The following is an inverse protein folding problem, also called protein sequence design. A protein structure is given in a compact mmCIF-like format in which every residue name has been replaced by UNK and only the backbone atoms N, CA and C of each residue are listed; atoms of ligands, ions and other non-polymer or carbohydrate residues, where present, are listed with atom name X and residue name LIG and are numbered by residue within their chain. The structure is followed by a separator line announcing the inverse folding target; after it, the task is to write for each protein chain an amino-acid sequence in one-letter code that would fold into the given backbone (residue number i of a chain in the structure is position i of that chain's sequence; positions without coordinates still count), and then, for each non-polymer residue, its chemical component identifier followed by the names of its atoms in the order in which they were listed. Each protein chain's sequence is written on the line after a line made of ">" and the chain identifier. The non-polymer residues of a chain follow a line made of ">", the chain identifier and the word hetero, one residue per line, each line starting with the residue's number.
data_IF_549514152419
#
_entry.id   IF_549514152419
#
_cell.length_a   1.000
_cell.length_b   1.000
_cell.length_c   1.000
_cell.angle_alpha   90.00
_cell.angle_beta   90.00
_cell.angle_gamma   90.00
#
_symmetry.space_group_name_H-M   'P 1'
#
loop_
_entity.id
_entity.type
_entity.pdbx_description
1 polymer ?
#
# COMPACT_ATOMS: atom_id res chain seq x y z
N UNK A 1 -11.36 -13.29 -24.18
CA UNK A 1 -12.04 -11.37 -25.34
C UNK A 1 -11.06 -10.58 -24.72
N UNK A 2 -10.23 -10.26 -25.47
CA UNK A 2 -9.37 -9.02 -25.58
C UNK A 2 -10.74 -7.71 -24.88
N UNK A 3 -9.79 -7.18 -23.62
CA UNK A 3 -10.50 -5.82 -23.24
C UNK A 3 -9.64 -4.59 -24.04
N UNK A 4 -10.39 -4.22 -24.45
CA UNK A 4 -9.43 -2.88 -25.27
C UNK A 4 -9.79 -2.01 -23.82
N UNK A 5 -8.86 -1.44 -22.84
CA UNK A 5 -9.29 -0.31 -21.94
C UNK A 5 -9.40 0.96 -23.11
N UNK A 6 -10.15 2.22 -22.26
CA UNK A 6 -10.39 3.87 -23.18
C UNK A 6 -9.13 3.71 -23.49
N UNK A 7 -7.76 3.60 -23.12
CA UNK A 7 -6.10 3.69 -22.93
C UNK A 7 -5.39 3.11 -23.83
N UNK A 8 -6.37 2.00 -25.16
CA UNK A 8 -5.78 0.78 -25.36
C UNK A 8 -4.15 -0.03 -24.88
N UNK A 9 -4.42 -0.50 -23.59
CA UNK A 9 -4.30 -1.87 -23.17
C UNK A 9 -4.86 -3.06 -23.13
N UNK A 10 -4.36 -4.06 -23.90
CA UNK A 10 -4.84 -5.18 -24.10
C UNK A 10 -4.57 -5.90 -22.80
N UNK A 11 -6.29 -6.20 -22.24
CA UNK A 11 -6.08 -7.54 -21.26
C UNK A 11 -6.84 -8.52 -21.92
N UNK A 12 -6.10 -9.57 -21.61
CA UNK A 12 -6.94 -11.09 -22.46
C UNK A 12 -7.57 -11.71 -21.15
N UNK A 13 -8.92 -11.53 -21.25
CA UNK A 13 -9.93 -12.28 -20.54
C UNK A 13 -10.30 -13.46 -21.06
N UNK A 14 -10.71 -14.93 -20.35
CA UNK A 14 -11.57 -15.51 -20.80
C UNK A 14 -12.97 -15.43 -21.11
N UNK A 15 -13.82 -16.12 -22.10
CA UNK A 15 -15.43 -15.66 -22.22
C UNK A 15 -16.39 -15.42 -20.53
N UNK A 16 -15.61 -16.39 -19.87
CA UNK A 16 -16.22 -16.69 -18.23
C UNK A 16 -15.57 -14.76 -17.36
N UNK A 17 -14.62 -14.99 -17.65
CA UNK A 17 -14.03 -13.93 -16.56
C UNK A 17 -14.47 -12.49 -17.46
N UNK A 18 -14.53 -12.61 -18.43
CA UNK A 18 -15.22 -11.27 -18.87
C UNK A 18 -16.40 -10.97 -18.63
N UNK A 19 -17.29 -12.50 -18.55
CA UNK A 19 -18.75 -12.15 -18.39
C UNK A 19 -18.89 -11.75 -16.96
N UNK A 20 -18.08 -11.91 -16.08
CA UNK A 20 -17.96 -11.90 -14.72
C UNK A 20 -17.59 -10.16 -14.13
N UNK A 21 -16.79 -9.93 -15.02
CA UNK A 21 -16.40 -8.75 -15.28
C UNK A 21 -17.60 -7.51 -15.64
N UNK A 22 -17.84 -7.76 -16.55
CA UNK A 22 -18.86 -7.07 -17.37
C UNK A 22 -20.59 -7.13 -16.45
N UNK A 23 -20.38 -7.91 -15.52
CA UNK A 23 -21.86 -8.46 -14.98
C UNK A 23 -21.51 -7.36 -13.65
N UNK A 24 -20.42 -7.28 -12.86
CA UNK A 24 -19.93 -6.48 -11.98
C UNK A 24 -19.92 -5.41 -12.61
N UNK A 25 -19.53 -4.77 -13.49
CA UNK A 25 -19.20 -3.11 -13.93
C UNK A 25 -20.81 -2.59 -14.54
N UNK A 26 -21.30 -3.56 -15.34
CA UNK A 26 -22.80 -3.29 -15.95
C UNK A 26 -24.00 -3.47 -15.21
N UNK A 27 -24.03 -4.57 -14.04
CA UNK A 27 -25.00 -4.60 -13.40
C UNK A 27 -25.18 -4.41 -11.98
N UNK A 28 -25.71 -2.54 -12.08
CA UNK A 28 -26.72 -2.14 -10.91
C UNK A 28 -25.99 -2.39 -9.51
N UNK A 29 -24.43 -2.63 -9.37
CA UNK A 29 -24.35 -2.77 -7.52
C UNK A 29 -24.00 -1.37 -6.90
N UNK A 30 -24.17 -1.34 -5.94
CA UNK A 30 -23.09 0.15 -4.42
C UNK A 30 -22.02 0.35 -5.79
N UNK A 31 -21.94 2.22 -5.81
CA UNK A 31 -20.71 2.62 -6.01
C UNK A 31 -19.64 2.32 -5.54
N UNK A 32 -18.06 1.42 -5.93
CA UNK A 32 -16.88 0.70 -5.16
C UNK A 32 -16.60 2.29 -4.60
N UNK A 33 -16.57 2.10 -2.70
CA UNK A 33 -15.60 3.21 -2.51
C UNK A 33 -14.10 3.01 -2.34
N UNK A 34 -13.55 3.95 -3.17
CA UNK A 34 -11.57 3.26 -3.06
C UNK A 34 -11.36 4.78 -2.06
N UNK A 35 -10.36 4.59 -1.09
CA UNK A 35 -9.25 5.72 -0.61
C UNK A 35 -8.04 5.39 -1.18
N UNK A 36 -7.72 6.34 -0.91
CA UNK A 36 -6.35 6.72 -1.68
C UNK A 36 -5.55 7.29 -0.25
N UNK A 37 -4.50 6.99 -0.15
CA UNK A 37 -3.61 7.69 1.40
C UNK A 37 -2.05 7.71 0.27
N UNK A 38 -0.96 8.12 1.02
CA UNK A 38 0.26 8.53 1.15
C UNK A 38 1.22 8.78 2.19
N UNK A 39 2.36 8.95 2.45
CA UNK A 39 2.86 9.53 3.29
C UNK A 39 3.94 10.81 2.44
N UNK A 40 4.29 10.78 1.24
CA UNK A 40 4.71 11.84 0.04
C UNK A 40 3.90 13.10 0.28
N UNK A 41 2.58 12.91 1.11
CA UNK A 41 1.44 14.41 1.17
C UNK A 41 1.05 14.25 -0.02
N UNK A 42 0.02 15.35 -0.15
CA UNK A 42 -1.09 15.62 -1.05
C UNK A 42 -0.83 15.48 -2.11
N UNK A 43 -0.34 16.42 -2.45
CA UNK A 43 0.21 17.11 -3.74
C UNK A 43 1.77 16.12 -3.79
N UNK A 44 1.78 14.80 -3.76
CA UNK A 44 2.76 14.25 -4.39
C UNK A 44 2.50 13.68 -5.60
N UNK A 45 3.45 13.60 -6.57
CA UNK A 45 2.84 13.01 -7.82
C UNK A 45 2.38 11.77 -7.81
N UNK A 46 3.15 10.64 -6.98
CA UNK A 46 2.59 9.88 -6.91
C UNK A 46 1.31 9.04 -6.65
N UNK A 47 0.75 9.89 -5.82
CA UNK A 47 -0.88 9.50 -5.25
C UNK A 47 -1.78 10.31 -6.63
N UNK A 48 -1.15 11.63 -6.85
CA UNK A 48 -2.19 11.99 -8.25
C UNK A 48 -2.36 10.80 -9.43
N UNK A 49 -0.32 9.89 -9.36
CA UNK A 49 -1.15 9.12 -10.81
C UNK A 49 -1.68 7.39 -10.18
N UNK A 50 -1.92 7.73 -9.23
CA UNK A 50 -2.49 6.65 -8.74
C UNK A 50 -3.89 7.03 -8.86
N UNK A 51 -4.93 7.85 -8.72
CA UNK A 51 -5.59 8.44 -8.71
C UNK A 51 -6.23 8.40 -10.22
N UNK A 52 -5.15 9.01 -11.05
CA UNK A 52 -5.54 9.02 -12.68
C UNK A 52 -5.70 7.78 -12.89
N UNK A 53 -5.04 6.69 -12.52
CA UNK A 53 -5.05 5.15 -13.39
C UNK A 53 -5.86 4.43 -12.45
N UNK A 54 -7.44 4.86 -11.49
CA UNK A 54 -8.08 4.87 -11.36
C UNK A 54 -9.83 5.24 -12.02
N UNK A 55 -9.67 6.42 -12.43
CA UNK A 55 -10.52 7.21 -12.79
C UNK A 55 -11.66 6.74 -14.29
N UNK A 56 -10.65 5.83 -14.87
CA UNK A 56 -11.69 4.74 -15.64
C UNK A 56 -12.88 4.06 -15.29
N UNK A 57 -12.59 3.33 -13.54
CA UNK A 57 -13.53 2.68 -13.08
C UNK A 57 -14.56 3.39 -12.97
N UNK A 58 -16.01 2.79 -14.11
CA UNK A 58 -16.98 3.61 -13.73
C UNK A 58 -18.08 3.47 -13.13
N UNK A 59 -18.11 2.91 -11.59
CA UNK A 59 -18.70 2.43 -10.84
C UNK A 59 -17.97 2.24 -9.26
N UNK A 60 -16.96 3.37 -9.38
CA UNK A 60 -16.31 4.15 -8.26
C UNK A 60 -16.19 5.10 -7.57
N UNK A 61 -15.89 5.46 -6.39
CA UNK A 61 -16.21 6.90 -5.78
C UNK A 61 -15.16 6.56 -5.12
N UNK A 62 -13.68 7.65 -5.93
CA UNK A 62 -12.57 7.84 -4.84
C UNK A 62 -12.67 9.14 -4.24
N UNK A 63 -12.01 8.80 -3.13
CA UNK A 63 -11.43 10.10 -1.96
C UNK A 63 -9.69 10.05 -2.01
N UNK A 64 -9.55 10.88 -1.46
CA UNK A 64 -8.44 10.72 -1.42
C UNK A 64 -7.96 12.07 -0.28
N UNK A 65 -7.35 11.45 0.90
CA UNK A 65 -7.01 11.81 2.17
C UNK A 65 -5.50 11.82 2.54
N UNK A 66 -4.86 12.29 3.03
CA UNK A 66 -3.40 12.43 2.45
C UNK A 66 -3.10 13.60 3.71
N UNK A 67 -1.55 12.98 4.30
CA UNK A 67 -0.97 13.89 4.96
C UNK A 67 -0.90 15.73 4.16
N UNK A 68 -1.01 16.38 5.35
CA UNK A 68 -0.64 17.85 4.36
C UNK A 68 0.73 17.85 3.82
N UNK A 69 2.04 17.71 4.36
CA UNK A 69 2.94 17.51 4.17
C UNK A 69 3.76 15.97 4.29
N UNK A 70 5.26 16.05 3.71
CA UNK A 70 5.13 14.39 3.79
C UNK A 70 5.84 14.29 4.74
N UNK A 71 5.50 12.61 5.27
CA UNK A 71 5.73 11.76 6.77
C UNK A 71 6.77 10.87 6.17
N UNK A 72 7.78 10.75 5.62
CA UNK A 72 8.78 9.77 5.45
C UNK A 72 9.26 8.83 6.83
N UNK A 73 9.23 7.63 6.61
CA UNK A 73 9.95 7.00 7.76
C UNK A 73 9.32 7.07 9.00
N UNK A 74 8.17 7.71 9.17
CA UNK A 74 7.19 7.57 10.61
C UNK A 74 6.69 6.35 10.94
N UNK A 75 7.18 5.16 10.11
CA UNK A 75 6.28 3.69 10.71
C UNK A 75 4.83 3.91 10.94
N UNK A 76 4.05 3.33 11.62
CA UNK A 76 3.15 3.19 11.92
C UNK A 76 2.66 3.97 13.13
N UNK A 77 2.80 5.42 13.00
CA UNK A 77 2.89 6.49 13.98
C UNK A 77 1.40 7.01 14.04
N UNK A 78 0.93 7.23 15.26
CA UNK A 78 -0.49 7.72 15.53
C UNK A 78 -0.38 9.46 16.16
N UNK A 79 -1.20 10.36 15.74
CA UNK A 79 -1.22 11.78 16.36
C UNK A 79 -2.19 11.93 17.64
N UNK A 80 -1.47 11.73 18.51
CA UNK A 80 -2.55 11.40 19.66
C UNK A 80 -2.04 13.01 20.54
N UNK A 81 -1.11 13.98 20.42
CA UNK A 81 -1.35 15.33 21.19
C UNK A 81 -1.22 16.55 20.58
N UNK A 82 -1.87 16.19 19.11
CA UNK A 82 -2.18 17.78 18.73
C UNK A 82 -4.04 16.76 17.72
N UNK A 83 -4.80 18.08 17.37
CA UNK A 83 -6.07 18.20 16.86
C UNK A 83 -5.68 17.87 15.13
N UNK A 84 -6.33 16.60 15.19
CA UNK A 84 -6.40 16.23 13.56
C UNK A 84 -7.16 17.45 12.81
N UNK A 85 -6.85 18.37 11.63
CA UNK A 85 -7.37 19.00 10.87
C UNK A 85 -7.72 18.99 9.50
N UNK A 86 -9.14 18.49 9.12
CA UNK A 86 -9.20 18.03 7.76
C UNK A 86 -9.30 19.26 7.09
N UNK A 87 -8.73 19.44 5.69
CA UNK A 87 -8.80 20.84 4.81
C UNK A 87 -9.14 20.20 3.65
N UNK A 88 -9.84 20.24 3.23
CA UNK A 88 -11.16 20.14 2.05
C UNK A 88 -9.68 20.60 0.67
N UNK A 89 -9.60 20.05 -0.93
CA UNK A 89 -8.38 19.76 -1.59
C UNK A 89 -8.85 19.60 -2.52
N UNK A 90 -8.56 20.95 -3.40
CA UNK A 90 -8.85 20.25 -4.61
C UNK A 90 -8.56 19.98 -5.85
N UNK A 91 -7.19 18.79 -5.30
CA UNK A 91 -7.03 17.52 -6.04
C UNK A 91 -6.93 17.51 -7.73
N UNK A 92 -5.31 18.54 -8.11
CA UNK A 92 -5.19 18.81 -9.45
C UNK A 92 -6.59 19.00 -10.46
N UNK A 93 -7.82 19.65 -9.57
CA UNK A 93 -9.41 19.66 -10.03
C UNK A 93 -9.36 17.90 -11.18
N UNK A 94 -9.04 16.90 -10.60
CA UNK A 94 -9.13 15.69 -10.44
C UNK A 94 -10.95 15.58 -10.31
N UNK A 95 -11.72 14.48 -10.52
CA UNK A 95 -13.31 14.10 -10.14
C UNK A 95 -13.47 13.29 -8.94
N UNK A 96 -12.47 13.96 -8.23
CA UNK A 96 -12.33 13.09 -6.83
C UNK A 96 -12.62 13.91 -5.20
N UNK A 97 -12.81 13.33 -4.48
CA UNK A 97 -13.02 14.21 -3.23
C UNK A 97 -11.88 13.95 -2.49
N UNK A 98 -11.54 15.35 -2.04
CA UNK A 98 -10.05 14.91 -1.34
C UNK A 98 -9.67 16.00 -0.12
N UNK A 99 -9.32 15.70 1.01
CA UNK A 99 -8.71 16.39 2.04
C UNK A 99 -7.45 16.39 2.65
N UNK A 100 -6.63 16.98 2.61
CA UNK A 100 -5.32 17.56 3.35
C UNK A 100 -5.43 17.25 4.76
N UNK A 101 -4.48 16.25 5.68
CA UNK A 101 -4.79 16.57 7.42
C UNK A 101 -3.32 16.73 7.73
N UNK A 102 -2.99 17.22 9.02
CA UNK A 102 -1.97 17.59 9.55
C UNK A 102 -1.58 16.39 10.32
N UNK A 103 -1.40 15.13 9.83
CA UNK A 103 -1.31 14.09 10.33
C UNK A 103 -0.63 12.77 9.48
N UNK A 104 -0.47 11.62 10.14
CA UNK A 104 0.54 10.57 9.34
C UNK A 104 -0.55 9.45 8.50
N UNK A 105 0.06 9.15 7.62
CA UNK A 105 -0.96 8.21 6.62
C UNK A 105 -1.95 7.09 6.99
N UNK A 106 -1.54 6.63 8.58
CA UNK A 106 -2.58 5.71 9.39
C UNK A 106 -3.88 6.94 10.05
N UNK A 107 -3.41 8.01 10.50
CA UNK A 107 -4.40 8.94 11.12
C UNK A 107 -5.33 9.63 9.77
N UNK A 108 -4.78 9.53 8.53
CA UNK A 108 -5.52 9.75 7.23
C UNK A 108 -6.36 8.68 6.89
N UNK A 109 -6.17 7.57 7.09
CA UNK A 109 -7.45 6.10 6.65
C UNK A 109 -7.83 6.43 8.08
N UNK A 110 -7.68 6.51 9.16
CA UNK A 110 -8.72 6.57 10.44
C UNK A 110 -9.37 7.93 9.85
N UNK A 111 -8.99 9.04 10.12
CA UNK A 111 -10.15 10.41 9.43
C UNK A 111 -10.92 9.63 8.82
N UNK A 112 -10.50 9.43 7.22
CA UNK A 112 -11.45 9.14 6.06
C UNK A 112 -12.65 8.36 6.82
N UNK A 113 -12.24 6.41 7.51
CA UNK A 113 -13.26 6.07 7.88
C UNK A 113 -14.31 6.33 9.10
N UNK A 114 -13.92 7.34 9.75
CA UNK A 114 -14.83 7.49 11.31
C UNK A 114 -15.27 9.11 10.80
N UNK A 115 -14.83 9.91 10.31
CA UNK A 115 -15.25 11.39 9.87
C UNK A 115 -15.71 12.12 8.66
N UNK A 116 -15.12 11.59 7.92
CA UNK A 116 -14.99 11.95 6.15
C UNK A 116 -16.25 11.51 5.55
N UNK A 117 -16.63 10.51 5.68
CA UNK A 117 -17.51 9.49 5.20
C UNK A 117 -19.36 10.04 6.02
N UNK A 118 -19.89 10.81 4.95
CA UNK A 118 -21.06 11.61 5.55
C UNK A 118 -22.27 10.29 6.23
N UNK A 119 -22.44 8.98 5.43
CA UNK A 119 -22.87 7.61 5.30
C UNK A 119 -22.48 6.71 6.36
N UNK A 120 -21.56 7.01 6.98
CA UNK A 120 -20.36 6.36 7.88
C UNK A 120 -19.74 5.08 6.79
N UNK A 121 -20.14 4.34 5.70
CA UNK A 121 -19.90 3.58 5.23
C UNK A 121 -18.45 3.81 5.04
N UNK A 122 -17.72 2.63 5.58
CA UNK A 122 -16.09 2.52 5.01
C UNK A 122 -15.93 2.49 3.48
N UNK A 123 -14.63 2.80 3.25
CA UNK A 123 -14.10 2.63 1.87
C UNK A 123 -14.15 0.88 1.55
N UNK A 124 -14.30 0.23 0.61
CA UNK A 124 -14.39 -0.96 0.00
C UNK A 124 -12.93 -1.73 0.03
N UNK A 125 -11.67 -0.37 -0.48
CA UNK A 125 -10.46 -0.55 -0.66
C UNK A 125 -9.61 0.45 -0.16
N UNK A 126 -8.00 0.76 0.45
CA UNK A 126 -7.50 1.00 0.74
C UNK A 126 -6.08 1.30 -0.10
N UNK A 127 -5.75 2.58 -1.31
CA UNK A 127 -4.51 2.14 -1.93
C UNK A 127 -3.37 3.33 -0.83
N UNK A 128 -2.66 2.78 -0.71
CA UNK A 128 -1.40 3.85 -0.23
C UNK A 128 -0.10 3.97 -0.80
N UNK A 129 -0.07 5.26 -1.43
CA UNK A 129 1.41 5.46 -2.55
C UNK A 129 0.53 6.50 -3.54
N UNK A 130 1.29 5.96 -4.59
CA UNK A 130 2.61 5.19 -4.59
C UNK A 130 3.65 6.16 -4.27
N UNK A 131 4.53 5.68 -3.82
CA UNK A 131 5.59 6.28 -2.84
C UNK A 131 6.83 6.01 -3.57
N UNK A 132 7.55 7.22 -3.84
CA UNK A 132 8.69 7.90 -3.97
C UNK A 132 10.07 6.43 -3.27
N UNK A 133 10.08 5.78 -4.24
CA UNK A 133 11.25 4.68 -3.65
C UNK A 133 10.80 3.51 -3.52
N UNK A 134 11.23 2.14 -2.96
CA UNK A 134 10.76 0.68 -2.44
C UNK A 134 10.53 1.02 -1.07
N UNK A 135 9.65 -0.11 -1.12
CA UNK A 135 9.37 -0.39 0.75
C UNK A 135 10.01 -1.90 0.53
N UNK A 136 11.12 -2.58 0.25
CA UNK A 136 11.41 -3.95 0.53
C UNK A 136 11.72 -4.45 1.82
N UNK A 137 11.38 -5.88 2.02
CA UNK A 137 11.96 -6.09 3.01
C UNK A 137 11.60 -5.71 4.64
N UNK A 138 12.43 -5.59 5.58
CA UNK A 138 11.88 -4.97 6.73
C UNK A 138 11.81 -3.34 6.39
N UNK A 139 11.32 -2.42 5.31
CA UNK A 139 11.24 -1.39 5.40
C UNK A 139 9.90 -1.39 5.93
N UNK A 140 8.92 -2.06 5.67
CA UNK A 140 7.76 -1.95 5.99
C UNK A 140 7.84 -1.61 7.33
N UNK A 141 8.40 -1.64 8.07
CA UNK A 141 8.21 -1.48 9.27
C UNK A 141 8.28 0.06 9.77
N UNK A 142 9.31 0.54 8.55
CA UNK A 142 9.56 2.12 8.26
C UNK A 142 8.59 3.00 7.75
N UNK A 143 7.96 2.21 7.22
CA UNK A 143 7.32 3.25 5.73
C UNK A 143 5.68 3.62 6.15
N UNK A 144 5.64 4.53 6.00
CA UNK A 144 4.15 5.61 6.02
C UNK A 144 3.03 4.72 5.04
N UNK A 145 3.40 4.90 3.95
CA UNK A 145 2.58 3.77 2.71
C UNK A 145 2.32 2.54 3.18
N UNK A 146 3.28 1.44 3.44
CA UNK A 146 2.75 0.62 4.47
C UNK A 146 1.95 0.53 5.51
N UNK A 147 2.41 1.39 6.61
CA UNK A 147 1.52 1.81 7.79
C UNK A 147 0.03 2.52 7.16
N UNK A 148 -0.69 3.22 5.91
CA UNK A 148 -2.04 3.18 5.60
C UNK A 148 -2.96 1.93 5.52
N UNK A 149 -1.65 1.04 4.38
CA UNK A 149 -2.23 -0.12 3.87
C UNK A 149 -2.95 -0.80 5.05
N UNK A 150 -1.74 -1.14 6.16
CA UNK A 150 -1.77 -1.72 7.38
C UNK A 150 -3.03 -1.15 8.05
N UNK A 151 -3.25 0.01 8.60
CA UNK A 151 -3.99 0.59 9.40
C UNK A 151 -5.55 0.40 8.50
N UNK A 152 -5.69 0.28 6.95
CA UNK A 152 -7.14 -0.15 6.09
C UNK A 152 -7.32 -1.76 7.35
N UNK A 153 -6.49 -2.42 6.90
CA UNK A 153 -6.77 -3.61 7.44
C UNK A 153 -7.01 -4.14 8.79
N UNK A 154 -6.34 -3.04 9.97
CA UNK A 154 -6.22 -2.78 11.29
C UNK A 154 -8.10 -2.48 11.38
N UNK A 155 -9.00 -1.66 10.66
CA UNK A 155 -10.16 -1.33 10.49
C UNK A 155 -11.16 -2.23 9.85
N UNK A 156 -10.35 -3.21 9.46
CA UNK A 156 -11.27 -4.70 8.53
C UNK A 156 -11.82 -3.72 6.91
N UNK A 157 -10.69 -3.20 6.54
CA UNK A 157 -10.81 -2.58 4.98
C UNK A 157 -9.75 -3.38 4.47
N UNK A 158 -9.37 -3.77 3.07
CA UNK A 158 -8.45 -4.47 2.57
C UNK A 158 -7.49 -3.20 1.68
N UNK A 159 -6.12 -3.37 2.17
CA UNK A 159 -5.18 -2.36 2.19
C UNK A 159 -4.07 -3.15 1.20
N UNK A 160 -3.70 -2.29 0.37
CA UNK A 160 -2.71 -2.28 -0.72
C UNK A 160 -1.54 -1.12 -0.80
N UNK A 161 0.15 -1.60 -0.44
CA UNK A 161 0.77 -0.37 -0.42
C UNK A 161 0.96 -0.46 -2.13
N UNK A 162 1.83 0.75 -2.46
CA UNK A 162 2.36 0.80 -3.76
C UNK A 162 3.39 2.00 -3.54
N UNK A 163 4.83 0.76 -3.97
CA UNK A 163 6.17 1.85 -4.24
C UNK A 163 6.91 1.82 -5.70
N UNK A 164 7.32 2.66 -5.79
CA UNK A 164 7.66 2.75 -7.22
C UNK A 164 9.40 3.21 -7.15
N UNK A 165 10.51 2.63 -7.67
CA UNK A 165 11.71 2.30 -7.52
C UNK A 165 12.60 3.78 -8.23
N UNK A 166 11.97 4.85 -7.78
CA UNK A 166 12.05 6.13 -8.25
C UNK A 166 12.92 6.89 -7.95
N UNK A 167 13.91 6.61 -7.19
CA UNK A 167 14.76 7.26 -5.87
C UNK A 167 16.29 8.21 -6.16
N UNK A 168 15.78 8.04 -7.73
CA UNK A 168 17.35 9.08 -8.19
C UNK A 168 16.40 9.93 -9.37
N UNK A 169 14.95 9.53 -9.31
CA UNK A 169 14.20 10.93 -10.44
C UNK A 169 12.65 10.89 -9.67
N UNK A 170 12.97 10.99 -8.87
CA UNK A 170 11.85 11.46 -7.83
C UNK A 170 10.04 12.07 -8.40
N UNK A 171 10.13 13.27 -9.25
CA UNK A 171 9.53 13.24 -10.04
C UNK A 171 8.66 12.56 -11.34
N UNK A 172 9.63 11.35 -11.52
CA UNK A 172 9.59 10.89 -12.78
C UNK A 172 8.74 9.61 -11.86
N UNK A 173 7.27 9.80 -12.56
CA UNK A 173 6.21 8.59 -12.67
C UNK A 173 5.63 8.07 -14.05
N UNK A 174 6.26 8.40 -14.90
CA UNK A 174 6.40 7.80 -16.49
C UNK A 174 4.71 7.48 -16.76
N UNK A 175 4.65 6.26 -16.99
CA UNK A 175 3.80 5.40 -17.15
C UNK A 175 3.04 4.49 -16.28
N UNK A 176 3.90 4.58 -15.19
CA UNK A 176 3.46 3.63 -13.95
C UNK A 176 1.75 3.45 -13.70
N UNK A 177 1.37 4.35 -13.78
CA UNK A 177 -0.56 4.66 -13.33
C UNK A 177 -0.76 3.42 -14.71
N UNK A 178 -0.48 3.50 -15.87
CA UNK A 178 -1.06 2.89 -16.92
C UNK A 178 -0.29 1.42 -16.43
N UNK A 179 0.78 1.01 -16.20
CA UNK A 179 1.69 -0.27 -16.03
C UNK A 179 0.77 -1.20 -15.30
N UNK A 180 0.50 -0.08 -14.02
CA UNK A 180 -0.43 -0.82 -12.77
C UNK A 180 -1.61 -1.17 -12.68
N UNK A 181 -2.51 -0.41 -13.73
CA UNK A 181 -3.81 -0.17 -13.89
C UNK A 181 -4.63 -1.12 -13.91
N UNK A 182 -4.10 -2.85 -14.52
CA UNK A 182 -4.50 -4.11 -14.18
C UNK A 182 -4.39 -4.84 -13.13
N UNK A 183 -3.36 -4.46 -12.27
CA UNK A 183 -2.77 -4.89 -10.87
C UNK A 183 -4.60 -4.14 -10.08
N UNK A 184 -4.47 -2.68 -10.27
CA UNK A 184 -5.43 -1.89 -9.31
C UNK A 184 -6.88 -2.77 -9.74
N UNK A 185 -7.22 -2.75 -10.59
CA UNK A 185 -8.38 -3.24 -11.22
C UNK A 185 -8.78 -4.66 -10.26
N UNK A 186 -7.70 -5.69 -10.75
CA UNK A 186 -8.39 -6.62 -10.05
C UNK A 186 -8.45 -6.51 -8.88
N UNK A 187 -7.43 -5.57 -7.92
CA UNK A 187 -7.92 -5.45 -6.43
C UNK A 187 -9.23 -5.05 -6.05
N UNK A 188 -9.40 -4.14 -6.69
CA UNK A 188 -10.85 -3.18 -6.54
C UNK A 188 -11.88 -4.49 -6.86
N UNK A 189 -11.61 -5.25 -7.59
CA UNK A 189 -12.55 -6.61 -8.19
C UNK A 189 -12.86 -7.62 -6.82
N UNK A 190 -11.57 -8.70 -6.60
CA UNK A 190 -11.35 -8.63 -5.19
C UNK A 190 -12.01 -8.24 -4.00
N UNK A 191 -11.61 -6.90 -4.01
CA UNK A 191 -12.33 -6.33 -2.79
C UNK A 191 -13.80 -6.40 -2.76
N UNK A 192 -14.47 -6.29 -3.72
CA UNK A 192 -15.84 -6.26 -4.62
C UNK A 192 -16.51 -7.50 -4.17
N UNK A 193 -15.65 -8.29 -4.36
CA UNK A 193 -16.39 -9.63 -4.34
C UNK A 193 -15.86 -10.12 -2.93
N UNK A 194 -15.20 -9.46 -1.62
CA UNK A 194 -14.80 -10.09 -0.46
C UNK A 194 -13.84 -11.35 -0.23
N UNK A 195 -13.33 -10.78 -1.48
CA UNK A 195 -12.21 -12.60 -1.96
C UNK A 195 -11.01 -12.07 -1.11
N UNK A 196 -10.41 -10.80 -0.59
CA UNK A 196 -9.49 -10.36 -0.06
C UNK A 196 -9.06 -10.42 1.10
N UNK A 197 -8.21 -11.32 1.93
CA UNK A 197 -7.82 -11.48 3.35
C UNK A 197 -8.25 -10.66 4.39
N UNK A 198 -9.03 -10.79 5.69
CA UNK A 198 -9.10 -9.81 6.40
C UNK A 198 -7.89 -9.52 7.27
N UNK A 199 -6.68 -9.98 7.22
CA UNK A 199 -5.72 -9.91 8.25
C UNK A 199 -4.60 -9.82 7.68
N UNK A 200 -4.25 -9.56 6.37
CA UNK A 200 -3.28 -9.15 5.31
C UNK A 200 -3.47 -7.85 4.65
N UNK A 201 -2.45 -7.27 4.33
CA UNK A 201 -1.83 -5.91 3.24
C UNK A 201 -1.12 -6.45 2.36
N UNK A 202 -1.19 -5.90 1.17
CA UNK A 202 -0.74 -6.12 0.56
C UNK A 202 0.29 -5.28 -0.23
N UNK A 203 2.01 -5.62 -0.01
CA UNK A 203 3.26 -4.25 -0.36
C UNK A 203 3.18 -4.90 -1.88
N UNK A 204 3.55 -3.96 -2.47
CA UNK A 204 3.38 -3.58 -4.00
C UNK A 204 4.87 -2.93 -4.46
N UNK A 205 6.01 -3.61 -5.19
CA UNK A 205 6.87 -2.81 -5.18
C UNK A 205 7.17 -2.88 -7.25
N UNK A 206 7.58 -1.78 -7.53
CA UNK A 206 7.60 -1.74 -8.88
C UNK A 206 8.65 -1.30 -9.54
N UNK A 207 9.29 -1.83 -10.59
CA UNK A 207 10.45 -1.30 -10.51
C UNK A 207 10.68 -0.22 -11.56
N UNK A 208 11.53 0.56 -11.54
CA UNK A 208 11.87 2.03 -12.61
C UNK A 208 12.31 1.59 -13.48
N UNK A 209 11.82 1.06 -14.60
CA UNK A 209 12.06 0.17 -15.97
C UNK A 209 10.72 0.84 -16.94
N UNK A 210 11.17 0.95 -18.39
CA UNK A 210 9.95 1.24 -19.18
C UNK A 210 9.07 0.09 -19.26
N UNK A 211 8.04 0.06 -19.68
CA UNK A 211 7.04 -0.94 -19.58
C UNK A 211 7.21 -2.18 -19.96
N UNK A 212 7.63 -2.48 -21.21
CA UNK A 212 8.26 -3.32 -22.43
C UNK A 212 9.64 -3.89 -21.86
N UNK A 213 9.97 -3.58 -20.91
CA UNK A 213 11.29 -4.15 -20.06
C UNK A 213 10.93 -4.74 -18.35
N UNK A 214 9.81 -4.56 -18.18
CA UNK A 214 8.88 -5.19 -17.23
C UNK A 214 8.87 -6.55 -17.49
N UNK A 215 9.35 -7.38 -16.73
CA UNK A 215 9.21 -9.15 -17.13
C UNK A 215 7.67 -9.82 -16.72
N UNK A 216 7.02 -8.91 -15.53
CA UNK A 216 5.94 -9.49 -14.89
C UNK A 216 5.40 -9.02 -13.58
N UNK A 217 4.83 -9.40 -13.12
CA UNK A 217 4.54 -9.32 -12.08
C UNK A 217 4.30 -11.03 -11.08
N UNK A 218 4.73 -10.75 -10.00
CA UNK A 218 5.36 -11.98 -9.56
C UNK A 218 5.09 -12.14 -7.95
N UNK A 219 4.48 -13.16 -6.97
CA UNK A 219 4.37 -12.96 -5.73
C UNK A 219 5.88 -12.73 -5.00
N UNK A 220 5.95 -12.55 -4.15
CA UNK A 220 7.46 -12.20 -3.54
C UNK A 220 7.50 -12.72 -1.70
N UNK A 221 8.27 -13.10 -1.43
CA UNK A 221 8.38 -12.93 0.00
C UNK A 221 9.07 -11.59 0.33
N UNK A 222 8.79 -11.50 1.82
CA UNK A 222 9.92 -10.13 2.29
C UNK A 222 11.13 -10.67 2.34
N UNK A 223 12.31 -10.00 1.78
CA UNK A 223 13.37 -10.29 1.93
C UNK A 223 13.94 -9.65 3.26
N UNK A 224 14.63 -10.68 4.11
CA UNK A 224 15.63 -10.68 5.15
C UNK A 224 17.01 -9.76 5.13
N UNK A 225 17.54 -9.22 3.95
CA UNK A 225 18.31 -8.33 4.35
C UNK A 225 18.78 -7.69 5.56
N UNK A 226 19.65 -7.21 5.72
CA UNK A 226 20.40 -6.13 6.97
C UNK A 226 20.95 -4.61 6.41
N UNK A 227 20.34 -3.55 6.45
CA UNK A 227 21.13 -2.66 5.91
C UNK A 227 22.07 -2.44 6.95
N UNK A 228 23.17 -1.61 6.11
CA UNK A 228 24.38 -1.65 6.98
C UNK A 228 24.09 0.21 7.44
N UNK A 229 23.54 0.00 8.75
CA UNK A 229 23.69 1.86 8.94
C UNK A 229 24.45 2.73 9.13
N UNK A 230 24.51 4.02 8.72
CA UNK A 230 25.96 4.76 8.44
C UNK A 230 25.31 6.51 9.15
N UNK A 231 26.49 6.42 10.06
CA UNK A 231 25.63 7.83 10.69
C UNK A 231 26.81 8.60 10.09
N UNK A 232 26.88 9.75 9.19
CA UNK A 232 27.66 10.63 8.40
C UNK A 232 27.56 12.12 9.15
N UNK A 233 29.10 12.34 9.38
CA UNK A 233 29.00 14.03 10.34
C UNK A 233 28.63 15.06 9.33
N UNK A 234 28.13 15.51 9.27
CA UNK A 234 27.40 17.07 9.00
C UNK A 234 27.72 17.97 9.75
N UNK A 235 27.58 19.41 9.31
CA UNK A 235 27.78 20.08 9.96
C UNK A 235 26.91 20.46 11.35
N UNK A 236 25.69 20.48 10.97
CA UNK A 236 24.59 20.57 12.02
C UNK A 236 24.04 18.87 12.84
N UNK A 237 24.97 18.48 12.61
CA UNK A 237 24.95 16.60 13.69
C UNK A 237 25.38 15.53 12.20
N UNK A 238 24.55 14.28 12.44
CA UNK A 238 24.84 13.19 12.04
C UNK A 238 23.80 12.49 10.88
N UNK A 239 23.81 12.74 9.91
CA UNK A 239 22.61 11.96 9.08
C UNK A 239 22.63 10.58 8.68
N UNK A 240 21.82 9.52 8.84
CA UNK A 240 21.72 8.31 8.72
C UNK A 240 21.61 8.17 7.08
N UNK A 241 22.55 7.66 7.03
CA UNK A 241 22.35 6.45 5.24
C UNK A 241 22.58 5.05 5.65
N UNK A 242 22.18 4.91 4.93
CA UNK A 242 21.70 3.05 4.34
C UNK A 242 22.72 2.28 3.28
N UNK A 243 23.30 1.81 3.53
CA UNK A 243 23.52 0.53 2.34
C UNK A 243 23.51 -0.38 2.20
N UNK A 244 23.12 -1.06 0.97
CA UNK A 244 22.26 -2.54 0.45
C UNK A 244 24.03 -3.19 0.66
N UNK A 245 24.47 -4.01 1.78
CA UNK A 245 25.56 -5.12 1.75
C UNK A 245 25.44 -5.64 0.07
N UNK A 246 26.77 -5.90 -0.39
CA UNK A 246 26.52 -6.22 -1.51
C UNK A 246 26.94 -7.53 -1.32
N UNK A 247 26.06 -8.72 -2.03
CA UNK A 247 26.10 -10.16 -1.79
C UNK A 247 25.27 -10.70 -1.14
N UNK A 248 24.24 -10.21 -0.09
CA UNK A 248 23.37 -10.27 0.48
C UNK A 248 22.10 -11.42 -0.05
N UNK A 249 22.17 -12.00 -1.16
CA UNK A 249 20.99 -12.51 -1.63
C UNK A 249 20.78 -13.78 -0.89
N UNK A 250 19.47 -13.85 -0.14
CA UNK A 250 19.07 -14.61 0.68
C UNK A 250 18.15 -15.58 -0.29
N UNK A 251 17.06 -15.33 -1.29
CA UNK A 251 16.30 -16.05 -1.70
C UNK A 251 15.96 -15.14 -3.32
N UNK A 252 16.11 -16.22 -4.53
CA UNK A 252 15.48 -15.64 -5.79
C UNK A 252 14.00 -15.57 -5.87
N UNK A 253 13.05 -15.80 -4.95
CA UNK A 253 11.74 -15.40 -4.61
C UNK A 253 11.32 -14.49 -3.76
N UNK A 254 12.17 -13.63 -3.18
CA UNK A 254 12.29 -12.22 -2.77
C UNK A 254 12.03 -10.92 -2.89
N UNK A 255 11.00 -9.91 -2.58
CA UNK A 255 11.18 -9.43 -3.39
C UNK A 255 12.48 -8.01 -3.78
N UNK A 256 12.78 -7.69 -3.06
CA UNK A 256 14.67 -7.23 -3.02
C UNK A 256 14.98 -7.74 -4.57
N UNK A 257 14.93 -9.22 -4.54
CA UNK A 257 15.95 -10.08 -5.84
C UNK A 257 14.52 -9.24 -7.16
N UNK A 258 13.50 -9.83 -6.49
CA UNK A 258 12.48 -9.76 -8.17
C UNK A 258 12.35 -8.33 -8.38
N UNK A 259 12.62 -7.07 -7.62
CA UNK A 259 12.40 -5.95 -7.95
C UNK A 259 13.39 -5.51 -9.00
N UNK A 260 14.67 -5.93 -8.27
CA UNK A 260 15.80 -5.45 -8.82
C UNK A 260 16.16 -6.34 -10.42
N UNK A 261 15.58 -7.53 -10.57
CA UNK A 261 15.30 -8.35 -11.68
C UNK A 261 14.30 -7.79 -12.81
N UNK A 262 13.51 -6.92 -12.66
CA UNK A 262 13.07 -6.35 -13.31
C UNK A 262 11.17 -6.66 -13.18
N UNK A 263 10.83 -7.17 -12.36
CA UNK A 263 9.46 -7.59 -11.50
C UNK A 263 8.93 -7.00 -10.99
N UNK A 264 7.64 -6.70 -11.22
CA UNK A 264 6.57 -6.12 -10.19
C UNK A 264 6.31 -7.24 -9.20
N UNK A 265 6.44 -7.29 -7.92
CA UNK A 265 6.56 -7.69 -6.89
C UNK A 265 5.15 -7.53 -5.93
N UNK A 266 4.39 -8.80 -5.74
CA UNK A 266 3.78 -8.66 -4.72
C UNK A 266 3.69 -9.38 -3.43
N UNK A 267 3.58 -8.77 -2.21
CA UNK A 267 3.81 -9.76 -1.22
C UNK A 267 2.73 -9.19 -0.43
N UNK A 268 1.70 -10.25 0.10
CA UNK A 268 1.00 -10.58 1.13
C UNK A 268 1.72 -10.62 2.38
N UNK A 269 1.51 -9.57 3.34
CA UNK A 269 1.66 -9.40 4.76
C UNK A 269 0.54 -9.41 5.95
N UNK A 270 1.09 -10.24 6.50
CA UNK A 270 0.11 -10.14 8.10
C UNK A 270 0.12 -9.23 8.94
N UNK A 271 -0.81 -9.04 9.40
CA UNK A 271 -0.94 -8.41 10.56
C UNK A 271 -0.65 -8.63 11.80
N UNK A 272 -0.89 -9.89 12.34
CA UNK A 272 -0.50 -10.93 13.24
C UNK A 272 0.80 -10.88 13.39
N UNK A 273 1.47 -10.54 14.20
CA UNK A 273 2.82 -10.58 14.19
C UNK A 273 3.40 -11.37 15.24
N UNK A 274 1.92 -12.45 15.80
CA UNK A 274 2.42 -13.43 16.76
C UNK A 274 2.92 -14.70 16.12
N UNK A 275 4.24 -14.96 16.73
CA UNK A 275 4.77 -16.09 16.60
C UNK A 275 4.09 -17.29 17.49
N UNK A 276 3.12 -17.79 16.70
CA UNK A 276 2.48 -18.50 17.61
C UNK A 276 3.13 -20.52 17.75
N UNK A 277 4.29 -20.65 17.20
CA UNK A 277 4.77 -21.68 17.60
C UNK A 277 5.83 -21.56 18.95
N UNK A 278 6.32 -20.43 18.68
CA UNK A 278 7.37 -20.09 20.20
C UNK A 278 6.03 -19.61 21.21
N UNK A 279 5.19 -19.06 20.95
CA UNK A 279 3.88 -19.33 22.08
C UNK A 279 3.87 -20.22 23.02
N UNK A 280 3.27 -21.37 21.96
CA UNK A 280 2.72 -22.96 22.36
C UNK A 280 4.03 -23.47 23.25
N UNK A 281 5.72 -23.16 23.10
CA UNK A 281 6.84 -23.41 23.72
C UNK A 281 6.94 -22.58 25.14
N UNK A 282 6.49 -21.49 25.12
CA UNK A 282 6.51 -20.71 26.14
C UNK A 282 5.82 -21.28 27.31
N UNK A 283 4.32 -22.00 26.69
CA UNK A 283 3.73 -22.56 27.78
C UNK A 283 4.30 -23.04 28.72
N UNK A 284 5.65 -24.04 28.55
CA UNK A 284 6.23 -24.81 29.29
C UNK A 284 7.33 -24.08 29.83
N UNK A 285 7.50 -22.67 29.90
CA UNK A 285 8.56 -21.93 30.62
C UNK A 285 8.53 -21.75 32.14
N UNK A 286 9.05 -22.19 33.16
CA UNK A 286 8.84 -21.88 34.42
C UNK A 286 8.33 -21.11 35.31
N UNK A 287 8.23 -19.71 34.86
CA UNK A 287 7.22 -18.62 35.66
C UNK A 287 5.67 -18.62 34.25
N UNK A 288 5.42 -18.76 33.42
CA UNK A 288 4.61 -19.20 32.69
C UNK A 288 3.52 -20.36 32.85
N UNK A 289 4.37 -21.41 33.70
CA UNK A 289 3.09 -22.21 33.87
C UNK A 289 2.77 -22.17 35.51
N UNK A 290 3.08 -21.13 35.95
CA UNK A 290 2.10 -21.25 37.45
C UNK A 290 0.89 -20.49 37.26
N UNK A 291 0.28 -20.00 36.44
CA UNK A 291 -0.60 -19.42 35.76
C UNK A 291 -2.00 -20.00 36.14
N UNK A 292 -1.78 -21.71 36.42
CA UNK A 292 -2.59 -22.86 36.29
C UNK A 292 -2.99 -23.11 37.72
N UNK A 293 -2.52 -22.61 38.84
CA UNK A 293 -2.47 -22.77 40.24
C UNK A 293 -3.04 -21.95 40.89
N UNK A 294 -4.05 -20.87 40.50
CA UNK A 294 -4.66 -20.17 41.25
C UNK A 294 -5.49 -20.57 42.14
N UNK A 295 -5.50 -21.26 43.30
CA UNK A 295 -6.39 -20.94 44.57
C UNK A 295 -8.16 -21.06 44.24
N UNK A 296 -8.35 -22.14 44.29
CA UNK A 296 -9.86 -22.64 44.59
C UNK A 296 -10.12 -21.70 45.86
#
# INVERSE_FOLDING_TARGET
>A
VPISSPAGTLMWLDEEEYSRWRRHYEGGHNMLRILLTNDDGIEAQGIRRLAEALLDLKNAEIYVVAPAEERSGVGHGLTYRSALAPVSHPFYGLPVKAWAINGNPADCVKAACHLLFEDRRRPDIVFSGINVGTNLGRDIYYSGTCSGAREAVILGVPGVALSYDNWYAQDDFGQVGELIRPLLHMFCEQAAEKKLPADVFFNINIPHLPPEQVKGIAPAALALHHYEDKFDRQDEGYWLTREYPDGQQQSDADDYYLVKNGYITVTPVHIDATDRSLLADMAEWPLLKQRGQGTS
#
